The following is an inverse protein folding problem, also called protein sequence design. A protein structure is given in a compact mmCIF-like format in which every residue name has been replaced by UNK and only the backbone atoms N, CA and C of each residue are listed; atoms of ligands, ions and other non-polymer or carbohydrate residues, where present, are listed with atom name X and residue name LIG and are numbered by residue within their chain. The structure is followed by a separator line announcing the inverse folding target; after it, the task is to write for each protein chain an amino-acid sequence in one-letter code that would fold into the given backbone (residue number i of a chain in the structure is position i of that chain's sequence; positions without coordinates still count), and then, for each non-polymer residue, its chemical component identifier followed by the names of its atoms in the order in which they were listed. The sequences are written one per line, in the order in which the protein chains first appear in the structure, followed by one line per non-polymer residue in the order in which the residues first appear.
data_IF_492337707741
#
_entry.id   IF_492337707741
#
_cell.length_a   1.000
_cell.length_b   1.000
_cell.length_c   1.000
_cell.angle_alpha   90.00
_cell.angle_beta   90.00
_cell.angle_gamma   90.00
#
_symmetry.space_group_name_H-M   'P 1'
#
loop_
_entity.id
_entity.type
_entity.pdbx_description
1 polymer ?
#
# COMPACT_ATOMS: atom_id res chain seq x y z
N UNK A 1 26.84 -14.37 53.23
CA UNK A 1 27.05 -15.12 51.69
C UNK A 1 27.46 -13.61 51.20
N UNK A 2 28.58 -13.72 50.74
CA UNK A 2 29.18 -12.33 50.44
C UNK A 2 28.49 -11.91 48.93
N UNK A 3 27.69 -11.14 49.00
CA UNK A 3 26.91 -10.18 47.50
C UNK A 3 27.84 -9.38 47.08
N UNK A 4 29.16 -8.90 47.27
CA UNK A 4 30.30 -7.87 47.44
C UNK A 4 30.46 -8.00 45.70
N UNK A 5 29.04 -7.24 44.57
CA UNK A 5 29.65 -7.19 43.24
C UNK A 5 28.09 -6.88 42.81
N UNK A 6 27.01 -7.42 43.27
CA UNK A 6 25.59 -7.79 42.49
C UNK A 6 25.14 -6.26 42.71
N UNK A 7 25.04 -5.70 41.64
CA UNK A 7 23.96 -4.10 41.36
C UNK A 7 22.31 -4.74 42.31
N UNK A 8 22.09 -4.17 42.78
CA UNK A 8 20.77 -3.80 44.03
C UNK A 8 19.73 -3.81 42.87
N UNK A 9 18.66 -5.07 42.76
CA UNK A 9 17.82 -4.67 41.60
C UNK A 9 16.36 -4.09 41.71
N UNK A 10 16.92 -2.94 42.31
CA UNK A 10 15.26 -1.69 42.48
C UNK A 10 14.30 -2.02 42.15
N UNK A 11 13.52 -2.50 40.40
CA UNK A 11 13.06 -2.32 40.02
C UNK A 11 11.29 -3.56 40.56
N UNK A 12 11.58 -4.14 41.55
CA UNK A 12 11.19 -5.09 42.02
C UNK A 12 10.31 -4.75 43.17
N UNK A 13 11.28 -4.33 44.09
CA UNK A 13 11.08 -3.21 45.15
C UNK A 13 10.30 -2.20 45.20
N UNK A 14 10.68 -1.38 44.34
CA UNK A 14 9.56 -0.47 43.94
C UNK A 14 8.02 -0.67 43.56
N UNK A 15 8.03 -1.91 42.84
CA UNK A 15 6.55 -1.99 42.64
C UNK A 15 5.98 -2.73 43.77
N UNK A 16 7.03 -3.16 44.46
CA UNK A 16 5.73 -3.92 46.16
C UNK A 16 6.00 -3.06 46.91
N UNK A 17 6.71 -1.77 47.24
CA UNK A 17 6.33 -0.61 47.59
C UNK A 17 4.91 0.37 47.29
N UNK A 18 5.41 0.61 45.74
CA UNK A 18 3.92 1.51 45.12
C UNK A 18 2.76 0.26 45.79
N UNK A 19 2.74 -0.94 45.66
CA UNK A 19 1.55 -2.03 46.00
C UNK A 19 0.99 -1.15 47.49
N UNK A 20 2.07 -1.42 48.16
CA UNK A 20 1.85 -1.28 49.96
C UNK A 20 1.38 0.32 49.79
N UNK A 21 2.02 1.34 50.06
CA UNK A 21 1.02 2.28 49.90
C UNK A 21 0.05 2.68 48.89
N UNK A 22 -0.43 2.35 48.39
CA UNK A 22 -1.54 2.40 47.75
C UNK A 22 -2.88 1.79 48.19
N UNK A 23 -2.43 0.37 49.85
CA UNK A 23 -3.22 -0.02 50.46
C UNK A 23 -4.48 -0.35 50.08
N UNK A 24 -5.62 -0.37 50.71
CA UNK A 24 -6.98 -1.05 50.04
C UNK A 24 -7.26 -0.68 48.80
N UNK A 25 -6.83 0.41 48.32
CA UNK A 25 -7.13 1.12 47.20
C UNK A 25 -6.48 0.63 45.48
N UNK A 26 -5.14 -0.56 45.78
CA UNK A 26 -4.72 -1.23 45.19
C UNK A 26 -5.57 -2.39 44.67
N UNK A 27 -6.83 -3.12 45.70
CA UNK A 27 -7.36 -4.05 44.91
C UNK A 27 -8.32 -3.43 43.98
N UNK A 28 -8.18 -2.32 43.57
CA UNK A 28 -9.05 -1.43 42.03
C UNK A 28 -7.77 -1.65 40.66
N UNK A 29 -6.42 -1.73 41.01
CA UNK A 29 -5.50 -1.61 40.50
C UNK A 29 -4.76 -2.62 40.11
N UNK A 30 -4.62 -2.43 38.38
CA UNK A 30 -3.69 -3.47 37.90
C UNK A 30 -2.20 -3.83 37.86
N UNK A 31 -1.31 -4.32 38.36
CA UNK A 31 0.09 -3.91 38.31
C UNK A 31 0.58 -4.52 37.24
N UNK A 32 1.69 -3.89 36.52
CA UNK A 32 2.45 -4.97 35.24
C UNK A 32 3.73 -4.43 35.96
N UNK A 33 4.60 -5.13 36.43
CA UNK A 33 5.87 -4.58 36.01
C UNK A 33 6.51 -4.98 34.62
N UNK A 34 7.87 -4.05 34.51
CA UNK A 34 8.38 -3.83 32.96
C UNK A 34 7.28 -4.16 31.89
N UNK A 35 6.46 -3.78 31.84
CA UNK A 35 5.22 -4.00 30.67
C UNK A 35 5.85 -3.36 29.41
N UNK A 36 6.12 -4.62 28.38
CA UNK A 36 6.09 -4.43 27.12
C UNK A 36 5.64 -3.71 26.25
N UNK A 37 5.76 -2.05 25.80
CA UNK A 37 5.52 -1.07 24.66
C UNK A 37 5.15 -2.06 22.96
N UNK A 38 6.14 -2.92 22.92
CA UNK A 38 5.69 -3.91 22.19
C UNK A 38 6.38 -5.18 21.73
N UNK A 39 5.93 -6.15 20.78
CA UNK A 39 6.84 -7.19 20.42
C UNK A 39 8.05 -7.23 19.89
N UNK A 40 7.43 -6.30 18.92
CA UNK A 40 8.91 -6.08 18.03
C UNK A 40 9.50 -4.56 18.12
N UNK A 41 10.66 -4.27 18.53
CA UNK A 41 11.93 -3.22 18.32
C UNK A 41 10.88 -2.13 17.64
N UNK A 42 11.01 -0.56 18.42
CA UNK A 42 10.50 0.34 17.60
C UNK A 42 11.34 0.79 16.77
N UNK A 43 10.92 1.24 15.63
CA UNK A 43 11.03 1.65 14.42
C UNK A 43 10.48 3.31 13.95
N UNK A 44 11.53 3.92 13.11
CA UNK A 44 11.70 5.12 12.21
C UNK A 44 11.22 4.52 11.24
N UNK A 45 10.54 5.64 10.29
CA UNK A 45 10.56 4.88 9.09
C UNK A 45 11.78 5.78 8.30
N UNK A 46 12.21 6.96 8.56
CA UNK A 46 13.13 7.66 8.02
C UNK A 46 14.20 8.60 9.36
N UNK A 47 15.46 8.17 8.97
CA UNK A 47 16.07 9.21 10.09
C UNK A 47 16.85 10.19 9.01
N UNK A 48 16.92 11.28 8.96
CA UNK A 48 17.84 12.02 8.37
C UNK A 48 19.03 13.10 9.29
N UNK A 49 20.15 12.42 8.73
CA UNK A 49 21.25 13.27 9.70
C UNK A 49 21.82 14.41 8.92
N UNK A 50 22.11 15.76 9.19
CA UNK A 50 22.83 16.28 8.90
C UNK A 50 23.72 16.72 9.43
N UNK A 51 25.21 15.55 9.41
CA UNK A 51 26.33 15.78 10.29
C UNK A 51 27.24 17.05 10.15
N UNK A 52 27.09 17.58 9.01
CA UNK A 52 27.86 18.84 8.53
C UNK A 52 27.25 20.10 8.91
N UNK A 53 25.85 20.04 9.31
CA UNK A 53 25.40 20.89 9.70
C UNK A 53 24.98 22.24 8.84
N UNK A 54 24.79 21.62 7.62
CA UNK A 54 24.61 22.47 6.18
C UNK A 54 23.12 22.99 6.51
N UNK A 55 23.21 24.06 5.82
CA UNK A 55 21.79 24.84 5.18
C UNK A 55 21.00 24.09 4.30
N UNK A 56 20.06 23.24 4.65
CA UNK A 56 19.61 22.43 3.56
C UNK A 56 18.40 24.01 2.45
N UNK A 57 18.98 24.29 1.49
CA UNK A 57 17.84 24.86 0.60
C UNK A 57 16.83 23.92 0.24
N UNK A 58 16.56 22.73 -0.08
CA UNK A 58 15.67 22.62 -0.78
C UNK A 58 14.03 22.88 0.17
N UNK A 59 12.97 23.18 -0.23
CA UNK A 59 11.47 23.28 0.54
C UNK A 59 11.41 22.56 1.87
N UNK A 60 11.59 21.17 1.24
CA UNK A 60 10.53 20.31 2.13
C UNK A 60 11.79 19.99 3.40
N UNK A 61 12.59 20.26 2.88
CA UNK A 61 14.40 20.29 3.87
C UNK A 61 14.37 21.77 4.70
N UNK A 62 13.92 22.58 4.40
CA UNK A 62 13.93 24.00 5.03
C UNK A 62 13.91 24.24 6.44
N UNK A 63 13.20 23.19 7.75
CA UNK A 63 13.00 23.17 8.28
C UNK A 63 13.45 22.08 9.33
N UNK A 64 14.50 21.23 8.45
CA UNK A 64 15.16 20.28 9.11
C UNK A 64 16.53 20.73 9.67
N UNK A 65 16.45 20.33 11.16
CA UNK A 65 17.98 20.55 11.68
C UNK A 65 18.52 19.47 11.81
N UNK A 66 19.48 18.93 12.76
CA UNK A 66 20.57 18.14 12.53
C UNK A 66 19.77 16.78 12.45
N UNK A 67 18.92 16.45 13.64
CA UNK A 67 18.29 15.28 13.19
C UNK A 67 16.71 15.56 12.80
N UNK A 68 16.24 14.79 11.62
CA UNK A 68 14.98 14.73 11.45
C UNK A 68 14.25 13.61 11.08
N UNK A 69 13.10 13.14 12.07
CA UNK A 69 12.68 11.91 12.15
C UNK A 69 11.26 12.02 11.31
N UNK A 70 11.22 10.86 10.65
CA UNK A 70 10.17 11.09 9.36
C UNK A 70 9.28 10.07 9.66
N UNK A 71 7.74 10.05 9.39
CA UNK A 71 6.81 8.94 8.86
C UNK A 71 6.06 9.38 8.11
N UNK A 72 5.72 7.67 7.38
CA UNK A 72 5.54 8.35 6.03
C UNK A 72 4.52 7.67 6.12
N UNK A 73 3.13 7.68 5.40
CA UNK A 73 1.78 7.06 5.51
C UNK A 73 1.87 7.24 4.03
N UNK A 74 1.26 5.84 3.54
CA UNK A 74 0.78 5.14 1.91
C UNK A 74 -0.09 5.71 1.80
N UNK A 75 -0.40 5.96 -0.11
CA UNK A 75 -1.77 6.32 -0.20
C UNK A 75 -3.49 5.92 -0.06
N UNK A 76 -2.91 4.62 0.57
CA UNK A 76 -4.13 3.94 1.78
C UNK A 76 -4.15 4.10 2.99
N UNK A 77 -3.29 4.51 3.55
CA UNK A 77 -3.08 4.83 4.56
C UNK A 77 -3.69 6.43 5.48
N UNK A 78 -4.14 6.51 6.68
CA UNK A 78 -4.63 7.99 7.23
C UNK A 78 -3.59 8.27 8.28
N UNK A 79 -2.85 8.92 8.16
CA UNK A 79 -2.34 9.73 9.64
C UNK A 79 -2.95 10.34 10.45
N UNK A 80 -3.51 9.64 11.68
CA UNK A 80 -4.03 10.17 12.77
C UNK A 80 -3.37 10.50 14.25
N UNK A 81 -4.22 10.75 15.02
CA UNK A 81 -3.24 11.36 16.43
C UNK A 81 -2.38 10.30 17.34
N UNK A 82 -3.20 9.03 17.28
CA UNK A 82 -2.15 8.08 17.70
C UNK A 82 -0.27 7.80 16.73
N UNK A 83 -0.74 8.12 15.52
CA UNK A 83 0.28 7.89 14.76
C UNK A 83 1.78 9.46 15.17
N UNK A 84 0.66 10.76 15.47
CA UNK A 84 1.50 11.96 16.24
C UNK A 84 2.24 11.32 17.40
N UNK A 85 1.26 10.98 18.01
CA UNK A 85 2.30 10.58 19.63
C UNK A 85 3.38 9.24 19.70
N UNK A 86 2.84 8.40 19.13
CA UNK A 86 3.94 7.38 18.45
C UNK A 86 4.92 7.83 18.16
N UNK A 87 5.19 8.62 16.92
CA UNK A 87 6.08 9.36 16.60
C UNK A 87 7.00 10.49 17.39
N UNK A 88 6.02 11.10 17.86
CA UNK A 88 6.75 11.81 19.20
C UNK A 88 7.42 11.29 20.36
N UNK A 89 7.19 10.01 20.91
CA UNK A 89 7.48 9.17 21.73
C UNK A 89 8.63 8.50 21.06
N UNK A 90 8.68 8.03 19.68
CA UNK A 90 10.06 7.44 18.97
C UNK A 90 11.24 8.93 18.90
N UNK A 91 10.78 10.31 18.79
CA UNK A 91 11.57 11.05 19.19
C UNK A 91 12.32 11.33 20.21
N UNK A 92 11.70 11.09 20.93
CA UNK A 92 12.11 11.13 22.47
C UNK A 92 12.90 10.00 23.10
N UNK A 93 12.84 8.91 22.29
CA UNK A 93 13.57 7.78 22.51
C UNK A 93 14.66 7.62 21.91
N UNK A 94 14.83 8.11 20.92
CA UNK A 94 15.62 8.49 19.76
C UNK A 94 16.69 9.53 20.41
N UNK A 95 16.34 10.88 21.22
CA UNK A 95 17.10 11.45 21.76
C UNK A 95 18.03 10.92 23.41
N UNK A 96 17.57 9.88 23.71
CA UNK A 96 17.79 9.41 24.99
C UNK A 96 18.44 8.31 24.75
N UNK A 97 18.18 7.65 23.38
CA UNK A 97 19.16 6.12 23.32
C UNK A 97 20.65 6.82 22.57
N UNK A 98 21.40 7.73 23.46
CA UNK A 98 22.83 7.96 23.34
C UNK A 98 23.79 7.74 24.88
N UNK A 99 25.03 7.57 25.00
CA UNK A 99 25.70 7.21 25.50
C UNK A 99 25.81 8.61 26.89
N UNK A 100 25.89 9.76 26.16
CA UNK A 100 25.76 11.15 26.93
C UNK A 100 24.98 11.59 27.20
N UNK A 101 24.94 12.11 28.78
CA UNK A 101 23.38 13.14 28.77
C UNK A 101 22.93 13.96 27.75
N UNK A 102 22.40 14.84 27.33
CA UNK A 102 22.03 15.29 26.48
C UNK A 102 22.74 15.43 25.14
N UNK A 103 23.53 14.37 24.55
CA UNK A 103 24.13 14.32 23.57
C UNK A 103 23.38 14.80 22.08
N UNK A 104 22.52 14.63 21.86
CA UNK A 104 21.08 15.49 21.03
C UNK A 104 20.22 15.58 21.77
N UNK A 105 20.49 17.37 21.69
CA UNK A 105 19.94 18.24 22.22
C UNK A 105 18.35 18.43 21.64
N UNK A 106 17.13 18.43 22.75
CA UNK A 106 15.90 18.93 21.68
C UNK A 106 15.52 20.00 20.97
N UNK A 107 16.79 21.25 20.63
CA UNK A 107 16.90 22.09 19.37
C UNK A 107 17.28 21.63 18.32
N UNK A 108 17.92 20.19 18.55
CA UNK A 108 18.19 19.67 17.39
C UNK A 108 17.67 19.10 16.33
N UNK A 109 16.72 18.69 17.23
CA UNK A 109 15.15 17.49 16.45
C UNK A 109 14.33 18.20 15.51
N UNK A 110 13.80 17.84 14.64
CA UNK A 110 12.72 18.21 13.98
C UNK A 110 11.93 16.86 13.29
N UNK A 111 10.47 16.68 13.66
CA UNK A 111 9.73 16.15 13.50
C UNK A 111 9.06 16.15 11.79
N UNK A 112 9.36 15.32 10.91
CA UNK A 112 8.41 15.40 9.86
C UNK A 112 7.37 14.06 9.52
N UNK A 113 5.93 14.60 9.42
CA UNK A 113 4.92 13.45 9.08
C UNK A 113 4.94 13.53 7.27
N UNK A 114 4.62 12.39 6.66
CA UNK A 114 4.48 12.74 4.83
C UNK A 114 3.35 11.97 4.69
N UNK A 115 2.21 12.25 4.27
CA UNK A 115 0.93 11.55 4.22
C UNK A 115 0.09 11.75 2.57
N UNK A 116 -0.67 11.04 1.87
CA UNK A 116 -1.51 11.23 0.90
C UNK A 116 -2.81 12.33 1.64
N UNK A 117 -3.11 11.67 2.01
CA UNK A 117 -4.62 12.34 3.42
C UNK A 117 -4.41 13.89 4.08
N UNK A 118 -4.92 14.38 3.58
CA UNK A 118 -5.14 16.14 4.86
C UNK A 118 -5.36 15.74 6.64
N UNK A 119 -4.55 15.10 7.09
CA UNK A 119 -5.41 14.36 8.32
C UNK A 119 -6.18 15.86 9.14
N UNK A 120 -7.78 16.18 8.70
CA UNK A 120 -8.23 16.93 9.45
C UNK A 120 -8.15 16.59 11.04
N UNK A 121 -8.81 15.53 11.41
CA UNK A 121 -9.07 15.43 12.21
C UNK A 121 -8.05 15.08 13.10
N UNK A 122 -6.60 14.54 13.23
CA UNK A 122 -5.48 14.90 14.08
C UNK A 122 -5.33 16.45 14.31
N UNK A 123 -5.14 16.96 13.52
CA UNK A 123 -5.06 18.67 13.65
C UNK A 123 -5.83 19.25 14.05
N UNK A 124 -7.15 19.31 14.26
CA UNK A 124 -8.17 19.83 14.87
C UNK A 124 -7.92 18.92 16.58
N UNK A 125 -7.62 18.05 16.83
CA UNK A 125 -7.25 17.53 18.07
C UNK A 125 -6.09 18.10 18.76
N UNK A 126 -4.67 18.01 18.01
CA UNK A 126 -3.98 18.73 18.24
C UNK A 126 -3.69 20.26 18.34
N UNK A 127 -4.67 20.86 17.55
CA UNK A 127 -5.28 22.40 17.77
C UNK A 127 -5.63 22.46 19.60
N UNK A 128 -7.08 21.81 20.00
CA UNK A 128 -7.64 21.73 21.05
C UNK A 128 -6.63 21.19 22.80
N UNK A 129 -6.06 20.60 22.35
CA UNK A 129 -5.41 19.33 23.31
C UNK A 129 -3.88 20.16 23.65
N UNK A 130 -2.96 20.84 22.40
CA UNK A 130 -2.06 20.77 22.39
C UNK A 130 -1.80 22.34 22.52
N UNK A 131 -2.35 23.03 21.43
CA UNK A 131 -2.62 24.57 21.03
C UNK A 131 -1.82 24.39 19.82
N UNK A 132 -1.87 23.18 19.25
CA UNK A 132 -0.35 23.29 18.48
C UNK A 132 -1.63 23.70 17.12
N UNK A 133 -0.88 24.40 16.06
CA UNK A 133 -1.66 25.49 14.92
C UNK A 133 -0.82 25.23 13.81
N UNK A 134 -1.55 24.58 12.69
CA UNK A 134 -0.86 24.35 11.46
C UNK A 134 -1.13 25.71 10.74
N UNK A 135 -0.11 25.99 10.18
CA UNK A 135 0.49 26.78 9.13
C UNK A 135 0.67 26.44 7.47
N UNK A 136 -0.31 27.04 6.52
CA UNK A 136 1.16 26.62 4.62
C UNK A 136 1.83 27.45 4.73
N UNK A 137 2.88 26.51 4.38
CA UNK A 137 3.72 27.59 4.20
C UNK A 137 3.93 27.72 2.77
N UNK A 138 4.27 26.40 2.13
CA UNK A 138 3.61 26.09 0.46
C UNK A 138 3.36 24.89 0.48
N UNK A 139 2.73 24.86 -1.49
CA UNK A 139 1.89 23.91 -1.91
C UNK A 139 2.71 22.34 -1.13
N UNK A 140 1.80 22.06 -0.60
CA UNK A 140 1.69 20.61 0.11
C UNK A 140 2.79 21.00 1.25
N UNK A 141 2.79 21.88 1.54
CA UNK A 141 3.81 21.83 3.32
C UNK A 141 3.31 22.78 3.98
N UNK A 142 3.42 22.17 4.98
CA UNK A 142 2.70 22.83 6.26
C UNK A 142 3.47 23.00 7.70
N UNK A 143 3.99 23.45 8.41
CA UNK A 143 4.32 24.06 9.56
C UNK A 143 3.16 23.81 11.14
N UNK A 144 3.32 23.06 11.97
CA UNK A 144 2.87 22.84 12.79
C UNK A 144 3.59 23.58 14.32
N UNK A 145 3.17 24.79 14.66
CA UNK A 145 3.31 25.81 15.60
C UNK A 145 3.01 25.57 16.81
N UNK A 146 3.76 25.63 18.25
CA UNK A 146 3.52 25.64 19.63
C UNK A 146 4.30 23.97 19.83
N UNK A 147 4.71 23.57 19.55
CA UNK A 147 5.68 22.38 20.27
C UNK A 147 7.45 23.11 20.55
N UNK A 148 7.96 22.53 21.59
CA UNK A 148 9.32 22.99 21.47
C UNK A 148 10.25 22.15 20.22
N UNK A 149 10.00 20.72 19.86
CA UNK A 149 10.00 20.37 18.08
C UNK A 149 9.30 20.68 17.03
N UNK A 150 10.03 21.66 15.99
CA UNK A 150 9.61 21.69 15.06
C UNK A 150 9.10 20.84 14.24
N UNK A 151 7.67 20.89 13.63
CA UNK A 151 7.00 20.02 13.38
C UNK A 151 6.39 20.51 11.49
N UNK A 152 6.64 19.32 10.86
CA UNK A 152 6.44 20.07 9.53
C UNK A 152 5.49 18.58 9.09
N UNK A 153 4.70 18.92 8.06
CA UNK A 153 3.24 18.04 7.90
C UNK A 153 3.55 18.51 6.09
N UNK A 154 3.89 17.13 5.90
CA UNK A 154 3.93 17.24 3.98
C UNK A 154 2.82 16.44 3.75
N UNK A 155 1.75 16.83 2.38
CA UNK A 155 0.59 16.50 1.59
C UNK A 155 1.24 16.07 0.25
N UNK A 156 1.56 14.64 -0.09
CA UNK A 156 2.28 14.32 -0.88
C UNK A 156 1.47 14.85 -2.44
N UNK A 157 0.30 14.65 -2.69
CA UNK A 157 -0.29 15.27 -3.89
C UNK A 157 -0.36 16.89 -4.10
N UNK A 158 -0.73 17.25 -2.94
CA UNK A 158 -0.55 19.08 -3.16
C UNK A 158 1.03 19.39 -3.58
N UNK A 159 2.09 18.86 -3.18
CA UNK A 159 3.52 19.48 -3.42
C UNK A 159 3.51 19.83 -4.86
N UNK A 160 4.15 20.82 -4.99
CA UNK A 160 4.76 21.19 -6.54
C UNK A 160 5.42 20.59 -6.84
N UNK A 161 4.98 20.34 -8.26
CA UNK A 161 5.87 19.33 -9.46
C UNK A 161 6.92 20.24 -9.73
N UNK A 162 7.16 21.23 -9.83
CA UNK A 162 8.73 22.16 -10.29
C UNK A 162 9.35 22.25 -8.83
N UNK A 163 9.34 22.06 -8.02
CA UNK A 163 10.03 22.22 -6.37
C UNK A 163 10.55 20.65 -5.99
N UNK A 164 9.08 19.63 -6.20
CA UNK A 164 9.33 18.11 -5.73
C UNK A 164 8.75 17.51 -6.51
N UNK A 165 9.01 17.27 -7.71
CA UNK A 165 8.52 16.19 -8.82
C UNK A 165 8.41 14.97 -8.32
N UNK A 166 9.13 14.19 -7.86
CA UNK A 166 9.40 13.32 -7.19
C UNK A 166 8.54 12.22 -6.17
N UNK A 167 8.65 12.97 -5.00
CA UNK A 167 7.83 12.86 -3.98
C UNK A 167 6.48 12.90 -4.17
N UNK A 168 5.87 13.64 -5.58
CA UNK A 168 4.50 14.44 -5.73
C UNK A 168 3.98 13.07 -6.51
N UNK A 169 5.38 12.31 -7.59
CA UNK A 169 4.88 10.94 -8.03
C UNK A 169 4.33 9.68 -7.21
N UNK A 170 5.14 9.96 -6.24
CA UNK A 170 4.63 9.14 -5.12
C UNK A 170 3.43 8.80 -4.69
N UNK A 171 2.20 8.01 -5.52
CA UNK A 171 0.80 8.61 -5.61
C UNK A 171 0.00 6.93 -6.43
N UNK A 172 -1.20 7.17 -6.48
CA UNK A 172 -1.43 5.68 -7.08
C UNK A 172 -2.83 5.59 -8.09
N UNK A 173 -2.76 7.35 -8.70
CA UNK A 173 -3.80 7.99 -9.50
C UNK A 173 -3.15 8.80 -10.35
N UNK A 174 -1.85 8.47 -10.62
CA UNK A 174 -1.56 9.08 -12.03
C UNK A 174 -1.90 8.70 -13.33
N UNK A 175 -2.55 9.47 -14.49
CA UNK A 175 -3.31 9.79 -15.48
C UNK A 175 -2.23 8.90 -16.25
N UNK A 176 -2.46 7.82 -17.13
CA UNK A 176 -2.41 7.50 -18.54
C UNK A 176 -2.18 8.92 -19.76
N UNK A 177 -0.93 8.60 -20.22
CA UNK A 177 -0.88 9.71 -21.52
C UNK A 177 0.21 10.47 -20.62
N UNK A 178 0.18 11.92 -20.26
CA UNK A 178 0.78 12.92 -19.99
C UNK A 178 1.89 12.47 -19.04
N UNK A 179 1.42 12.08 -17.60
CA UNK A 179 1.53 12.18 -16.45
C UNK A 179 2.96 10.76 -16.40
N UNK A 180 2.25 9.57 -16.79
CA UNK A 180 3.31 8.50 -16.96
C UNK A 180 3.91 8.26 -17.88
N UNK A 181 4.27 9.17 -19.24
CA UNK A 181 4.98 9.25 -19.87
C UNK A 181 5.86 10.32 -19.57
N UNK A 182 5.45 11.33 -19.15
CA UNK A 182 6.65 11.91 -18.13
C UNK A 182 7.53 11.76 -17.67
N UNK A 183 7.06 10.69 -16.73
CA UNK A 183 7.59 10.58 -15.43
C UNK A 183 8.61 9.28 -15.50
N UNK A 184 8.33 8.58 -17.33
CA UNK A 184 9.11 7.63 -17.29
C UNK A 184 10.30 8.23 -18.34
N UNK A 185 9.75 9.38 -18.94
CA UNK A 185 11.15 10.22 -19.81
C UNK A 185 12.30 10.95 -18.42
N UNK A 186 11.33 11.12 -17.31
CA UNK A 186 12.66 11.81 -16.51
C UNK A 186 13.37 10.66 -16.11
N UNK A 187 12.64 9.36 -15.67
CA UNK A 187 13.31 8.27 -14.69
C UNK A 187 14.63 7.62 -15.72
N UNK A 188 14.13 8.07 -17.26
CA UNK A 188 15.20 7.32 -17.70
C UNK A 188 16.36 8.07 -17.99
N UNK A 189 17.06 9.67 -17.31
CA UNK A 189 18.00 10.08 -17.26
C UNK A 189 18.58 9.71 -15.92
N UNK A 190 17.89 9.22 -15.29
CA UNK A 190 18.30 8.80 -13.98
C UNK A 190 18.42 6.83 -13.55
N UNK A 191 18.23 5.63 -14.86
CA UNK A 191 18.29 4.78 -14.72
C UNK A 191 19.00 3.53 -13.82
N UNK A 192 20.31 4.67 -14.14
CA UNK A 192 21.39 3.20 -13.71
C UNK A 192 21.50 3.77 -11.87
N UNK A 193 20.71 4.35 -11.53
CA UNK A 193 20.89 5.18 -10.05
C UNK A 193 19.28 3.64 -9.17
N UNK A 194 20.07 3.11 -8.57
CA UNK A 194 19.21 2.47 -7.23
C UNK A 194 18.19 3.04 -6.98
N UNK A 195 18.06 4.21 -6.40
CA UNK A 195 17.15 4.94 -5.99
C UNK A 195 15.56 5.38 -6.60
N UNK A 196 15.87 5.66 -8.06
CA UNK A 196 14.98 6.24 -8.96
C UNK A 196 14.65 4.80 -9.23
N UNK A 197 15.22 3.84 -9.42
CA UNK A 197 14.34 2.26 -9.92
C UNK A 197 13.78 1.92 -8.85
N UNK A 198 13.74 2.10 -7.65
CA UNK A 198 12.89 2.11 -6.44
C UNK A 198 11.67 2.71 -6.25
N UNK A 199 12.00 3.94 -6.94
CA UNK A 199 10.40 4.67 -6.87
C UNK A 199 10.09 4.16 -7.91
N UNK A 200 10.11 4.04 -9.57
CA UNK A 200 9.80 3.63 -10.28
C UNK A 200 8.94 2.55 -10.22
N UNK A 201 9.47 1.46 -9.59
CA UNK A 201 9.16 0.06 -9.17
C UNK A 201 7.89 0.74 -8.45
N UNK A 202 7.60 1.23 -7.73
CA UNK A 202 6.57 1.07 -6.81
C UNK A 202 5.85 2.03 -7.33
N UNK A 203 5.82 3.15 -8.25
CA UNK A 203 4.99 4.03 -8.55
C UNK A 203 4.36 2.89 -9.76
N UNK A 204 5.22 2.49 -10.64
CA UNK A 204 4.78 2.08 -11.82
C UNK A 204 3.12 0.82 -11.04
N UNK A 205 3.90 0.45 -10.44
CA UNK A 205 2.81 -0.90 -9.19
C UNK A 205 1.74 0.06 -8.79
N UNK A 206 1.52 0.83 -8.22
CA UNK A 206 0.39 1.54 -7.81
C UNK A 206 -0.18 2.00 -8.35
N UNK A 207 0.25 2.62 -9.95
CA UNK A 207 -0.71 2.78 -11.37
C UNK A 207 -0.63 1.58 -12.17
N UNK A 208 -0.75 0.62 -12.40
CA UNK A 208 -0.38 -0.50 -13.22
C UNK A 208 -1.97 -0.58 -14.18
N UNK A 209 -2.60 -0.15 -13.81
CA UNK A 209 -3.89 0.08 -14.77
C UNK A 209 -3.58 0.88 -15.74
N UNK A 210 -2.87 2.40 -15.17
CA UNK A 210 -2.66 3.40 -16.61
C UNK A 210 -1.65 3.55 -17.31
N UNK A 211 -0.82 2.33 -16.91
CA UNK A 211 0.39 2.01 -17.24
C UNK A 211 0.29 1.15 -18.72
N UNK A 212 -0.67 0.24 -18.35
CA UNK A 212 -1.01 -0.81 -19.18
C UNK A 212 -2.05 -0.33 -20.56
N UNK A 213 -2.99 0.47 -20.15
CA UNK A 213 -3.85 1.56 -21.51
C UNK A 213 -2.92 2.47 -22.28
N UNK A 214 -1.35 2.61 -21.36
CA UNK A 214 -0.49 3.47 -22.18
C UNK A 214 0.18 3.01 -23.77
N UNK A 215 -0.26 1.89 -24.20
CA UNK A 215 -0.21 0.67 -25.51
C UNK A 215 1.51 1.40 -25.84
N UNK A 216 2.32 2.17 -26.07
CA UNK A 216 3.46 2.63 -26.08
C UNK A 216 4.27 2.36 -25.01
N UNK A 217 4.69 1.26 -24.63
CA UNK A 217 5.29 0.83 -23.55
C UNK A 217 6.80 0.95 -24.17
N UNK A 218 7.34 1.51 -23.34
CA UNK A 218 9.43 1.91 -23.64
C UNK A 218 9.81 0.73 -22.86
N UNK A 219 10.85 -0.08 -23.79
CA UNK A 219 11.82 -0.76 -23.15
C UNK A 219 12.08 -0.74 -21.95
N UNK A 220 12.03 0.22 -21.39
CA UNK A 220 12.81 0.68 -19.55
C UNK A 220 11.66 0.14 -18.92
N UNK A 221 10.03 0.06 -19.37
CA UNK A 221 8.90 -0.08 -18.53
C UNK A 221 8.96 -1.49 -18.45
N UNK A 222 9.34 -2.20 -19.59
CA UNK A 222 9.53 -3.72 -19.80
C UNK A 222 10.81 -4.23 -18.75
N UNK A 223 11.49 -3.40 -18.90
CA UNK A 223 12.89 -4.13 -18.21
C UNK A 223 12.86 -4.41 -17.05
N UNK A 224 12.07 -2.68 -16.27
CA UNK A 224 11.53 -2.72 -14.65
C UNK A 224 10.53 -3.75 -14.39
N UNK A 225 9.82 -3.89 -15.42
CA UNK A 225 8.36 -5.01 -14.80
C UNK A 225 8.29 -5.97 -15.49
N UNK A 226 9.42 -6.75 -16.04
CA UNK A 226 9.70 -8.18 -17.12
C UNK A 226 8.68 -9.07 -16.11
N UNK A 227 8.89 -9.08 -14.84
CA UNK A 227 8.35 -10.35 -13.85
C UNK A 227 7.00 -10.07 -13.76
N UNK A 228 6.16 -8.96 -13.82
CA UNK A 228 5.16 -8.33 -13.61
C UNK A 228 4.23 -8.73 -14.89
N UNK A 229 4.65 -8.30 -16.39
CA UNK A 229 4.49 -8.68 -17.62
C UNK A 229 4.56 -10.30 -17.45
N UNK A 230 5.63 -11.01 -17.74
CA UNK A 230 5.71 -12.44 -17.17
C UNK A 230 4.37 -13.29 -16.69
N UNK A 231 3.84 -12.16 -15.54
CA UNK A 231 2.94 -12.85 -14.71
C UNK A 231 1.50 -12.80 -15.38
N UNK A 232 1.75 -11.40 -16.07
CA UNK A 232 0.11 -11.30 -16.50
C UNK A 232 -0.01 -12.05 -18.07
N UNK A 233 1.19 -12.20 -19.01
CA UNK A 233 1.07 -12.74 -20.14
C UNK A 233 0.70 -14.45 -19.58
N UNK A 234 1.38 -14.48 -18.35
CA UNK A 234 1.01 -16.38 -18.44
C UNK A 234 -0.51 -16.48 -17.73
N UNK A 235 -1.04 -15.31 -16.89
CA UNK A 235 -2.35 -15.26 -16.43
C UNK A 235 -3.17 -15.13 -17.73
N UNK A 236 -2.92 -14.09 -18.55
CA UNK A 236 -3.99 -13.99 -19.85
C UNK A 236 -4.05 -15.31 -20.99
N UNK A 237 -2.54 -16.52 -21.18
CA UNK A 237 -2.64 -17.34 -21.89
C UNK A 237 -3.60 -18.61 -20.98
N UNK A 238 -3.12 -18.88 -19.56
CA UNK A 238 -4.07 -19.57 -18.79
C UNK A 238 -5.66 -19.47 -19.01
N UNK A 239 -5.90 -18.21 -19.25
CA UNK A 239 -7.46 -17.48 -19.20
C UNK A 239 -7.69 -18.05 -20.53
N UNK A 240 -7.09 -17.64 -22.08
CA UNK A 240 -7.02 -18.27 -23.25
C UNK A 240 -7.30 -19.92 -23.03
N UNK A 241 -6.71 -20.41 -22.75
CA UNK A 241 -6.66 -22.28 -22.85
C UNK A 241 -7.63 -22.67 -22.32
N UNK A 242 -8.48 -21.72 -20.91
CA UNK A 242 -9.55 -22.10 -20.12
C UNK A 242 -10.77 -21.62 -21.16
N UNK A 243 -10.74 -20.61 -21.52
CA UNK A 243 -11.79 -20.74 -22.40
C UNK A 243 -11.94 -21.40 -23.78
N UNK A 244 -10.54 -21.35 -24.70
CA UNK A 244 -11.00 -22.51 -25.79
C UNK A 244 -10.97 -23.78 -25.26
N UNK A 245 -10.81 -24.43 -24.16
CA UNK A 245 -11.04 -25.81 -23.49
C UNK A 245 -12.43 -25.60 -23.17
N UNK A 246 -13.22 -25.03 -22.85
CA UNK A 246 -14.77 -24.73 -22.54
C UNK A 246 -15.31 -24.30 -23.86
N UNK A 247 -15.08 -23.61 -24.77
CA UNK A 247 -15.11 -23.94 -26.22
C UNK A 247 -15.15 -25.05 -26.89
N UNK A 248 -14.41 -25.93 -27.30
CA UNK A 248 -13.85 -27.01 -27.55
C UNK A 248 -14.86 -28.79 -26.81
N UNK A 249 -14.96 -28.22 -25.17
CA UNK A 249 -16.14 -29.21 -24.50
C UNK A 249 -17.61 -28.75 -25.49
N UNK A 250 -18.31 -27.69 -25.17
CA UNK A 250 -19.26 -27.02 -25.60
C UNK A 250 -19.19 -27.58 -27.25
N UNK A 251 -18.29 -26.97 -27.90
CA UNK A 251 -18.53 -27.75 -29.76
C UNK A 251 -18.89 -28.83 -29.44
N UNK A 252 -17.98 -29.92 -28.73
CA UNK A 252 -17.81 -31.49 -28.74
C UNK A 252 -19.24 -31.97 -28.07
N UNK A 253 -19.93 -31.34 -27.45
CA UNK A 253 -21.23 -31.66 -26.91
C UNK A 253 -22.61 -31.48 -28.13
N UNK A 254 -22.31 -29.64 -28.26
CA UNK A 254 -23.08 -29.78 -29.59
C UNK A 254 -23.19 -31.09 -30.64
N UNK A 255 -21.88 -31.19 -31.04
CA UNK A 255 -21.77 -32.50 -32.39
C UNK A 255 -22.58 -33.53 -31.58
N UNK A 256 -22.61 -34.21 -30.38
CA UNK A 256 -23.04 -35.20 -30.16
C UNK A 256 -24.17 -34.99 -30.21
N UNK A 257 -25.03 -33.89 -29.33
CA UNK A 257 -26.48 -33.47 -29.30
C UNK A 257 -27.25 -33.48 -30.68
N UNK A 258 -26.31 -32.75 -32.21
CA UNK A 258 -26.86 -33.09 -33.54
C UNK A 258 -26.70 -34.27 -33.75
N UNK A 259 -25.67 -35.07 -33.65
CA UNK A 259 -25.94 -36.80 -34.13
C UNK A 259 -26.90 -37.75 -33.62
N UNK A 260 -27.36 -37.11 -32.47
CA UNK A 260 -28.42 -37.66 -31.56
C UNK A 260 -29.70 -37.67 -32.10
N UNK A 261 -30.10 -36.10 -32.29
CA UNK A 261 -30.98 -35.68 -32.88
C UNK A 261 -31.17 -36.07 -34.16
N UNK A 262 -30.09 -35.81 -35.17
CA UNK A 262 -30.40 -37.04 -36.18
C UNK A 262 -30.90 -38.20 -36.34
N UNK A 263 -30.57 -39.00 -35.68
CA UNK A 263 -30.89 -40.60 -35.45
C UNK A 263 -32.58 -40.68 -34.90
N UNK A 264 -33.17 -39.48 -34.25
CA UNK A 264 -34.50 -39.46 -34.20
C UNK A 264 -34.50 -39.58 -32.93
N UNK A 265 -33.64 -39.60 -31.92
CA UNK A 265 -33.31 -39.68 -30.26
C UNK A 265 -34.11 -38.27 -29.61
N UNK A 266 -35.12 -38.66 -28.38
CA UNK A 266 -35.92 -37.57 -27.89
C UNK A 266 -35.16 -36.68 -27.00
N UNK A 267 -35.36 -35.41 -26.65
CA UNK A 267 -34.60 -34.82 -25.96
C UNK A 267 -34.40 -35.74 -24.20
N UNK A 268 -35.40 -36.39 -23.27
CA UNK A 268 -35.22 -37.52 -22.58
C UNK A 268 -33.97 -38.81 -22.72
N UNK A 269 -34.18 -39.21 -23.82
CA UNK A 269 -33.21 -40.35 -24.38
C UNK A 269 -31.53 -39.87 -24.46
N UNK A 270 -31.38 -38.06 -25.10
CA UNK A 270 -30.53 -37.70 -25.31
C UNK A 270 -29.93 -37.29 -24.16
N UNK A 271 -30.73 -36.64 -23.12
CA UNK A 271 -30.16 -35.82 -21.84
C UNK A 271 -29.66 -37.38 -21.11
N UNK A 272 -30.04 -38.15 -21.33
CA UNK A 272 -29.89 -40.15 -20.25
C UNK A 272 -28.67 -39.87 -21.20
N UNK A 273 -28.27 -40.37 -22.16
CA UNK A 273 -26.89 -41.01 -23.01
C UNK A 273 -25.71 -40.05 -22.92
N UNK A 274 -26.21 -38.48 -22.49
CA UNK A 274 -25.28 -37.74 -22.66
C UNK A 274 -25.02 -37.15 -21.17
N UNK A 275 -25.86 -37.85 -20.01
CA UNK A 275 -25.93 -37.91 -18.74
C UNK A 275 -25.57 -36.62 -18.36
N UNK A 276 -26.67 -35.35 -19.16
CA UNK A 276 -26.32 -33.82 -18.89
C UNK A 276 -28.02 -33.42 -18.95
N UNK A 277 -28.04 -32.06 -18.74
CA UNK A 277 -29.61 -31.59 -17.95
C UNK A 277 -30.47 -31.57 -19.28
N UNK A 278 -31.77 -32.57 -18.98
CA UNK A 278 -32.72 -32.31 -19.77
C UNK A 278 -33.04 -30.46 -20.92
N UNK A 279 -32.67 -29.90 -19.93
CA UNK A 279 -33.16 -28.23 -20.56
C UNK A 279 -32.09 -28.08 -21.16
N UNK A 280 -31.02 -28.16 -20.59
CA UNK A 280 -30.08 -27.65 -21.81
C UNK A 280 -29.66 -28.49 -23.39
N UNK A 281 -30.71 -29.98 -23.65
CA UNK A 281 -30.78 -30.69 -24.54
C UNK A 281 -31.82 -29.88 -25.10
N UNK A 282 -33.16 -29.50 -24.82
CA UNK A 282 -34.33 -28.79 -24.86
C UNK A 282 -33.53 -27.67 -25.92
N UNK A 283 -32.87 -26.89 -25.08
CA UNK A 283 -32.49 -25.31 -25.59
C UNK A 283 -32.02 -25.97 -27.33
N UNK A 284 -30.74 -27.05 -27.49
CA UNK A 284 -30.23 -27.08 -28.74
C UNK A 284 -31.15 -27.84 -29.53
N UNK A 285 -31.77 -28.50 -29.32
CA UNK A 285 -32.81 -29.22 -29.80
C UNK A 285 -33.49 -28.27 -30.60
N UNK A 286 -34.17 -26.94 -29.78
CA UNK A 286 -35.12 -25.73 -30.31
C UNK A 286 -34.26 -25.34 -31.30
N UNK A 287 -33.36 -24.82 -30.81
CA UNK A 287 -32.11 -24.36 -31.87
C UNK A 287 -32.04 -24.98 -33.35
N UNK A 288 -31.70 -26.37 -33.35
CA UNK A 288 -31.99 -27.15 -34.13
C UNK A 288 -32.79 -27.51 -35.34
N UNK A 289 -34.30 -27.89 -34.24
CA UNK A 289 -35.27 -27.23 -35.06
C UNK A 289 -35.89 -26.00 -35.93
N UNK A 290 -35.25 -24.75 -35.47
CA UNK A 290 -35.19 -23.78 -36.18
C UNK A 290 -34.61 -23.47 -37.10
N UNK A 291 -33.21 -23.82 -37.55
CA UNK A 291 -32.19 -23.53 -37.96
C UNK A 291 -32.43 -24.89 -39.21
N UNK A 292 -33.54 -25.95 -39.50
CA UNK A 292 -33.27 -26.94 -40.45
C UNK A 292 -33.40 -26.33 -41.66
N UNK A 293 -32.83 -26.51 -42.85
CA UNK A 293 -31.52 -28.02 -43.18
C UNK A 293 -30.39 -27.35 -42.35
N UNK A 294 -29.76 -25.94 -42.51
CA UNK A 294 -28.51 -24.97 -42.55
C UNK A 294 -28.12 -24.97 -40.90
N UNK A 295 -27.69 -26.30 -40.48
CA UNK A 295 -27.12 -26.15 -39.16
C UNK A 295 -25.74 -26.69 -39.25
N UNK A 296 -25.25 -26.05 -38.67
CA UNK A 296 -23.68 -26.37 -37.99
C UNK A 296 -23.33 -26.18 -36.64
N UNK A 297 -22.06 -26.85 -36.32
CA UNK A 297 -21.85 -26.88 -34.85
C UNK A 297 -21.57 -25.05 -34.58
N UNK A 298 -20.35 -24.84 -35.30
CA UNK A 298 -19.96 -23.01 -35.10
C UNK A 298 -21.65 -21.72 -34.51
N UNK A 299 -22.22 -22.24 -35.94
CA UNK A 299 -23.45 -21.08 -36.02
C UNK A 299 -24.06 -21.59 -34.29
N UNK A 300 -24.19 -23.00 -34.28
CA UNK A 300 -25.37 -23.29 -32.84
C UNK A 300 -24.46 -22.74 -31.59
N UNK A 301 -23.09 -22.78 -31.73
CA UNK A 301 -22.45 -22.47 -30.44
C UNK A 301 -22.56 -21.04 -30.27
N UNK A 302 -22.64 -20.83 -31.54
CA UNK A 302 -22.67 -18.59 -31.31
C UNK A 302 -23.90 -18.70 -31.13
N UNK A 303 -25.21 -19.26 -31.28
CA UNK A 303 -26.41 -18.70 -30.57
C UNK A 303 -26.69 -19.09 -29.13
N UNK A 304 -25.96 -19.49 -28.73
CA UNK A 304 -25.76 -19.99 -27.47
C UNK A 304 -24.75 -19.68 -26.79
N UNK A 305 -24.31 -19.32 -27.03
CA UNK A 305 -23.26 -18.29 -26.04
C UNK A 305 -22.56 -16.85 -26.56
N UNK A 306 -22.74 -16.45 -27.61
CA UNK A 306 -22.72 -15.02 -27.91
C UNK A 306 -24.01 -14.08 -28.16
#
# INVERSE_FOLDING_TARGET
MNTEGEKIQWHPAFDAALQIELGEEAKYLTFEPEHLLSKKPMQIDVLVKNEKKVKIRKNIGRIFRQHNIIEYKSPEDHLNIDDFYKVYGYTCIYKTEVEKVNQIPAEELTITFVCYHYPRQMLRNLQNERNINVKNIENGIYYLYGDAIPIQLIIVPELSIENNYWLNKLRNNLKSGGEIKLFMEQYEKNRDSKLFQALADTVMRANWKEVEEEGNMSDVIKEIFADQFHKCEAEARAQGEAEGRAEGAASKMIEQIMKKYKKGCSVAETADMLEENPSVIEQIYDILRQNAPDYDVQKIYQLLFQ
#
